data_IF_796942395819
#
_entry.id   IF_796942395819
#
_cell.length_a   1.000
_cell.length_b   1.000
_cell.length_c   1.000
_cell.angle_alpha   90.00
_cell.angle_beta   90.00
_cell.angle_gamma   90.00
#
_symmetry.space_group_name_H-M   'P 1'
#
loop_
_entity.id
_entity.type
_entity.pdbx_description
1 polymer ?
#
# COMPACT_ATOMS: atom_id res chain seq x y z
N UNK A 1 16.35 1.07 18.17
CA UNK A 1 14.98 1.82 17.27
C UNK A 1 14.31 0.79 16.57
N UNK A 2 13.40 0.69 16.86
CA UNK A 2 12.36 -0.26 16.41
C UNK A 2 11.37 0.68 15.02
N UNK A 3 11.31 -0.02 14.23
CA UNK A 3 10.95 -0.18 13.01
C UNK A 3 9.04 0.01 13.28
N UNK A 4 8.46 0.93 12.94
CA UNK A 4 6.57 1.39 13.49
C UNK A 4 6.03 0.76 12.19
N UNK A 5 6.14 0.97 11.13
CA UNK A 5 5.62 0.84 10.02
C UNK A 5 6.26 0.38 8.61
N UNK A 6 5.36 -0.30 7.27
CA UNK A 6 6.07 -0.35 5.96
C UNK A 6 5.33 0.62 5.41
N UNK A 7 5.85 1.03 4.51
CA UNK A 7 4.72 2.33 3.53
C UNK A 7 5.04 1.53 2.09
N UNK A 8 4.07 1.04 0.93
CA UNK A 8 4.22 1.07 -0.11
C UNK A 8 3.48 1.60 -1.55
N UNK A 9 3.97 1.64 -2.67
CA UNK A 9 3.25 2.06 -3.47
C UNK A 9 2.36 0.87 -4.72
N UNK A 10 1.12 0.21 -4.51
CA UNK A 10 0.30 -0.89 -4.78
C UNK A 10 -0.16 -0.63 -6.33
N UNK A 11 0.28 -1.22 -7.53
CA UNK A 11 -0.56 -1.52 -8.01
C UNK A 11 -1.90 -1.79 -7.63
N UNK A 12 -2.95 -0.75 -8.79
CA UNK A 12 -4.41 -0.85 -8.49
C UNK A 12 -5.00 -2.70 -8.21
N UNK A 13 -4.84 -3.70 -9.09
CA UNK A 13 -5.08 -4.60 -9.18
C UNK A 13 -4.54 -5.75 -8.20
N UNK A 14 -3.33 -5.04 -7.52
CA UNK A 14 -2.38 -5.91 -6.35
C UNK A 14 -2.98 -5.52 -4.60
N UNK A 15 -4.06 -5.05 -4.82
CA UNK A 15 -4.45 -4.12 -3.28
C UNK A 15 -5.08 -4.97 -2.68
N UNK A 16 -6.08 -6.43 -3.15
CA UNK A 16 -6.15 -7.00 -2.17
C UNK A 16 -5.17 -8.16 -1.86
N UNK A 17 -4.42 -8.57 -2.49
CA UNK A 17 -3.34 -9.22 -2.27
C UNK A 17 -2.29 -8.46 -1.13
N UNK A 18 -2.11 -7.39 -1.00
CA UNK A 18 -1.28 -6.97 -0.37
C UNK A 18 -2.60 -6.58 1.02
N UNK A 19 -3.76 -5.90 1.03
CA UNK A 19 -4.63 -6.56 2.50
C UNK A 19 -4.88 -7.52 2.98
N UNK A 20 -4.64 -8.83 2.12
CA UNK A 20 -4.25 -10.59 3.06
C UNK A 20 -2.94 -10.18 3.82
N UNK A 21 -2.15 -9.60 3.01
CA UNK A 21 -0.68 -9.50 3.97
C UNK A 21 -1.03 -8.58 5.12
N UNK A 22 -1.78 -7.98 5.40
CA UNK A 22 -2.27 -6.53 6.26
C UNK A 22 -2.51 -5.75 6.22
N UNK A 23 -1.61 -5.09 4.89
CA UNK A 23 -1.66 -3.75 4.38
C UNK A 23 -3.12 -3.32 4.33
N UNK A 24 -3.07 -1.81 4.95
CA UNK A 24 -4.56 -0.91 4.28
C UNK A 24 -4.00 -0.11 3.52
N UNK A 25 -5.01 0.60 2.79
CA UNK A 25 -4.73 1.50 1.66
C UNK A 25 -5.11 2.78 2.55
N UNK A 26 -4.66 3.96 2.35
CA UNK A 26 -4.75 5.32 2.79
C UNK A 26 -4.60 6.77 1.69
N UNK A 27 -5.34 7.66 1.68
CA UNK A 27 -5.59 8.73 0.37
C UNK A 27 -6.15 8.48 -1.00
N UNK A 28 -5.72 8.83 -1.84
CA UNK A 28 -6.60 8.55 -3.03
C UNK A 28 -5.76 7.62 -3.95
N UNK A 29 -6.45 7.24 -4.39
CA UNK A 29 -5.69 6.17 -5.94
C UNK A 29 -4.96 7.10 -6.52
N UNK A 30 -3.63 7.45 -7.46
CA UNK A 30 -2.98 7.96 -7.83
C UNK A 30 -2.42 7.18 -9.25
N UNK A 31 -1.69 8.31 -10.17
CA UNK A 31 -0.91 7.23 -11.51
C UNK A 31 0.53 7.28 -11.45
N UNK A 32 0.75 6.44 -11.53
CA UNK A 32 2.54 6.12 -12.33
C UNK A 32 2.84 5.35 -12.95
N UNK A 33 3.45 6.21 -14.33
CA UNK A 33 4.14 5.77 -15.32
C UNK A 33 2.84 5.17 -16.35
N UNK A 34 1.37 5.87 -16.20
CA UNK A 34 -0.10 5.31 -17.00
C UNK A 34 -0.29 4.15 -15.90
N UNK A 35 0.26 3.26 -14.90
CA UNK A 35 -0.50 2.98 -14.28
C UNK A 35 -1.29 3.44 -12.66
N UNK A 36 -2.53 2.66 -12.49
CA UNK A 36 -3.06 3.13 -11.26
C UNK A 36 -2.18 2.32 -10.30
N UNK A 37 -2.18 3.08 -9.10
CA UNK A 37 -1.82 2.70 -8.17
C UNK A 37 -2.23 3.24 -6.51
N UNK A 38 -2.10 2.69 -5.52
CA UNK A 38 -2.79 2.67 -4.29
C UNK A 38 -1.49 3.11 -3.28
N UNK A 39 -1.38 4.29 -1.91
CA UNK A 39 -0.87 4.21 -1.24
C UNK A 39 -1.02 2.76 -0.53
N UNK A 40 -0.44 2.49 0.28
CA UNK A 40 -0.64 0.99 1.44
C UNK A 40 0.21 1.43 2.23
N UNK A 41 0.42 0.70 3.32
CA UNK A 41 0.62 1.09 5.00
C UNK A 41 0.56 -0.08 5.88
N UNK A 42 1.74 -1.08 6.31
CA UNK A 42 1.60 -1.78 7.07
C UNK A 42 2.23 -1.22 8.67
N UNK A 43 1.08 -1.36 9.71
CA UNK A 43 1.89 -1.10 10.88
C UNK A 43 2.33 -1.96 11.58
N UNK A 44 3.54 -1.92 12.05
CA UNK A 44 4.24 -2.78 12.97
C UNK A 44 4.20 -3.03 14.55
N UNK A 45 3.51 -4.11 15.25
CA UNK A 45 3.60 -4.55 16.65
C UNK A 45 4.49 -4.10 16.81
#
# INVERSE_FOLDING_TARGET
KSLKEIQCHSRHYAVDFYKKAGFTTYGETFTEVGIPHNHMKLELQ
#
